data_IF_007905733581
#
_entry.id   IF_007905733581
#
_cell.length_a   1.000
_cell.length_b   1.000
_cell.length_c   1.000
_cell.angle_alpha   90.00
_cell.angle_beta   90.00
_cell.angle_gamma   90.00
#
_symmetry.space_group_name_H-M   'P 1'
#
loop_
_entity.id
_entity.type
_entity.pdbx_description
1 polymer ?
#
# COMPACT_ATOMS: atom_id res chain seq x y z
N UNK A 1 -8.75 0.31 -6.26
CA UNK A 1 -8.13 1.18 -5.58
C UNK A 1 -7.76 2.76 -6.05
N UNK A 2 -6.74 2.68 -6.91
CA UNK A 2 -6.81 3.90 -8.03
C UNK A 2 -7.90 4.14 -9.08
N UNK A 3 -9.36 3.04 -9.45
CA UNK A 3 -10.07 3.42 -9.96
C UNK A 3 -10.88 4.28 -8.91
N UNK A 4 -11.03 4.17 -8.00
CA UNK A 4 -12.39 5.05 -6.87
C UNK A 4 -11.98 6.00 -6.32
N UNK A 5 -10.44 6.60 -6.16
CA UNK A 5 -10.27 7.31 -4.99
C UNK A 5 -10.51 8.93 -5.94
N UNK A 6 -11.08 8.76 -7.42
CA UNK A 6 -11.44 10.09 -7.87
C UNK A 6 -9.58 10.51 -8.69
N UNK A 7 -9.63 11.50 -9.43
CA UNK A 7 -8.61 12.44 -9.87
C UNK A 7 -7.71 12.88 -9.15
N UNK A 8 -8.38 13.10 -7.61
CA UNK A 8 -7.39 14.27 -6.99
C UNK A 8 -6.41 13.19 -5.72
N UNK A 9 -7.40 12.20 -6.26
CA UNK A 9 -6.97 10.98 -5.09
C UNK A 9 -5.40 10.72 -4.99
N UNK A 10 -4.67 9.93 -4.14
CA UNK A 10 -3.41 9.36 -4.28
C UNK A 10 -3.56 7.63 -3.85
N UNK A 11 -2.78 6.64 -3.87
CA UNK A 11 -2.78 5.47 -3.54
C UNK A 11 -1.21 5.36 -3.74
N UNK A 12 -0.89 4.74 -2.28
CA UNK A 12 0.54 4.03 -1.59
C UNK A 12 -0.05 2.50 -1.91
N UNK A 13 0.90 1.65 -2.55
CA UNK A 13 0.75 0.36 -2.84
C UNK A 13 2.02 -0.48 -2.11
N UNK A 14 2.41 -1.22 -1.29
CA UNK A 14 3.17 -1.80 -0.42
C UNK A 14 3.27 -3.41 -0.78
N UNK A 15 4.73 -3.83 -0.89
CA UNK A 15 4.59 -5.23 -1.56
C UNK A 15 5.77 -5.56 -1.22
N UNK A 16 6.51 -7.32 -0.25
CA UNK A 16 7.55 -7.29 -0.67
C UNK A 16 8.57 -8.09 -1.46
N UNK A 17 7.14 -8.19 -2.85
CA UNK A 17 8.47 -9.07 -3.90
C UNK A 17 7.84 -7.75 -5.04
N UNK A 18 9.34 -7.57 -5.26
CA UNK A 18 9.33 -6.84 -6.71
C UNK A 18 9.00 -7.50 -7.83
N UNK A 19 8.95 -8.72 -8.29
CA UNK A 19 8.14 -9.00 -9.38
C UNK A 19 6.42 -8.54 -8.97
N UNK A 20 5.62 -8.64 -7.98
CA UNK A 20 4.22 -8.01 -7.87
C UNK A 20 4.41 -6.48 -8.14
N UNK A 21 5.50 -5.85 -8.06
CA UNK A 21 5.51 -4.65 -8.02
C UNK A 21 5.45 -4.03 -9.12
N UNK A 22 6.30 -4.61 -9.89
CA UNK A 22 6.38 -4.43 -11.52
C UNK A 22 4.97 -5.02 -12.35
N UNK A 23 4.32 -6.24 -12.09
CA UNK A 23 3.74 -6.48 -12.56
C UNK A 23 2.43 -5.42 -12.07
N UNK A 24 2.18 -4.97 -10.73
CA UNK A 24 1.04 -3.98 -10.29
C UNK A 24 1.50 -2.57 -11.10
N UNK A 25 2.71 -2.56 -11.48
CA UNK A 25 3.21 -0.53 -12.60
C UNK A 25 2.78 -1.08 -13.54
N UNK A 26 2.91 -2.32 -14.10
CA UNK A 26 2.39 -2.65 -15.61
C UNK A 26 0.78 -2.38 -16.05
N UNK A 27 0.16 -2.85 -14.92
CA UNK A 27 -1.62 -3.06 -14.76
C UNK A 27 -2.19 -1.34 -14.48
N UNK A 28 -0.85 -0.82 -13.65
CA UNK A 28 -1.54 0.25 -13.39
C UNK A 28 -1.31 1.57 -15.42
N UNK A 29 0.11 1.02 -15.32
CA UNK A 29 0.25 1.98 -17.04
C UNK A 29 -1.04 1.58 -17.84
N UNK A 30 -1.26 0.23 -17.82
CA UNK A 30 -2.54 -0.23 -18.74
C UNK A 30 -3.83 0.81 -18.38
N UNK A 31 -3.76 0.97 -17.44
CA UNK A 31 -4.74 1.26 -17.03
C UNK A 31 -5.26 2.43 -17.04
N UNK A 32 -3.94 3.87 -17.64
CA UNK A 32 -3.98 4.81 -17.32
C UNK A 32 -4.03 5.80 -16.01
N UNK A 33 -3.62 4.69 -14.80
CA UNK A 33 -3.49 5.26 -13.59
C UNK A 33 -2.44 5.12 -13.00
N UNK A 34 -0.83 5.10 -13.74
CA UNK A 34 0.35 5.41 -13.18
C UNK A 34 0.34 6.23 -11.89
N UNK A 35 -0.13 7.76 -12.55
CA UNK A 35 0.38 8.90 -12.25
C UNK A 35 -0.59 8.95 -10.50
N UNK A 36 -1.74 7.92 -10.25
CA UNK A 36 -2.33 8.14 -9.45
C UNK A 36 -1.74 6.82 -7.90
N UNK A 37 -0.98 6.42 -7.90
CA UNK A 37 -0.34 5.59 -7.39
C UNK A 37 1.25 5.58 -7.14
N UNK A 38 1.37 5.25 -6.45
CA UNK A 38 3.07 4.96 -5.81
C UNK A 38 3.04 3.54 -5.30
N UNK A 39 4.37 2.93 -5.92
CA UNK A 39 4.20 1.16 -5.78
C UNK A 39 5.70 1.36 -4.73
N UNK A 40 5.99 1.04 -3.38
CA UNK A 40 7.24 0.88 -2.85
C UNK A 40 7.55 -0.43 -2.16
N UNK A 41 8.64 -1.31 -2.57
CA UNK A 41 9.04 -1.96 -2.12
C UNK A 41 9.35 -1.80 -0.08
N UNK A 42 8.50 -3.23 0.50
CA UNK A 42 8.84 -2.87 2.05
C UNK A 42 7.74 -4.42 2.48
N UNK A 43 8.26 -4.31 3.77
CA UNK A 43 6.68 -5.12 5.22
C UNK A 43 5.80 -4.52 4.98
N UNK A 44 4.62 -5.31 5.39
CA UNK A 44 4.00 -4.50 6.17
C UNK A 44 4.02 -4.20 7.75
N UNK A 45 4.64 -5.12 8.45
CA UNK A 45 5.15 -4.95 9.61
C UNK A 45 5.85 -3.60 9.80
N UNK A 46 6.89 -3.40 8.97
CA UNK A 46 7.63 -2.07 8.84
C UNK A 46 7.26 -1.53 7.67
N UNK A 47 6.73 -0.53 7.90
CA UNK A 47 5.84 0.07 6.32
C UNK A 47 6.92 1.32 5.97
N UNK A 48 7.43 1.61 4.59
CA UNK A 48 8.13 2.28 4.51
C UNK A 48 7.96 3.45 4.02
N UNK A 49 6.97 4.33 5.14
CA UNK A 49 6.36 5.74 5.41
C UNK A 49 7.31 6.35 6.25
N UNK A 50 7.15 7.91 5.17
CA UNK A 50 7.91 8.69 5.78
C UNK A 50 7.25 9.46 6.89
N UNK A 51 7.74 9.84 8.40
CA UNK A 51 7.29 10.29 9.47
C UNK A 51 6.21 11.32 8.77
N UNK A 52 6.37 12.22 8.18
CA UNK A 52 4.94 13.23 7.73
C UNK A 52 3.69 12.38 7.05
N UNK A 53 3.99 10.82 6.54
CA UNK A 53 2.39 10.39 5.86
C UNK A 53 2.23 9.32 6.89
N UNK A 54 2.32 9.26 7.76
CA UNK A 54 1.24 8.55 9.63
C UNK A 54 0.18 9.68 9.86
N UNK A 55 -0.92 9.20 9.87
CA UNK A 55 -2.08 9.67 10.31
C UNK A 55 -2.74 10.87 8.84
N UNK A 56 -2.18 10.62 7.81
CA UNK A 56 -2.98 11.32 7.34
C UNK A 56 -3.62 10.42 6.21
N UNK A 57 -3.47 9.33 6.07
CA UNK A 57 -4.67 8.82 5.39
C UNK A 57 -5.68 8.16 5.40
N UNK A 58 -6.86 8.40 4.53
CA UNK A 58 -7.84 8.34 4.97
C UNK A 58 -8.38 7.10 4.74
N UNK A 59 -7.72 5.81 4.34
CA UNK A 59 -8.28 4.65 4.11
C UNK A 59 -6.93 3.59 4.41
N UNK A 60 -6.56 2.45 4.73
CA UNK A 60 -5.71 1.34 4.92
C UNK A 60 -6.67 0.32 4.35
N UNK A 61 -5.87 -0.64 3.56
CA UNK A 61 -6.67 -1.55 3.06
C UNK A 61 -5.31 -3.21 2.72
N UNK A 62 -6.14 -3.91 3.46
CA UNK A 62 -5.11 -5.01 3.42
C UNK A 62 -6.28 -6.31 3.44
N UNK A 63 -5.77 -7.35 2.61
CA UNK A 63 -6.99 -8.46 2.41
C UNK A 63 -5.86 -9.66 2.69
N UNK A 64 -5.86 -10.43 3.46
CA UNK A 64 -5.91 -11.75 3.79
C UNK A 64 -3.95 -11.42 4.58
N UNK A 65 -3.70 -10.40 4.16
CA UNK A 65 -2.24 -10.01 4.85
C UNK A 65 -1.94 -10.55 6.33
N UNK A 66 -3.07 -10.17 7.35
CA UNK A 66 -3.07 -10.40 8.73
C UNK A 66 -3.14 -12.29 8.97
N UNK A 67 -3.22 -12.71 8.13
CA UNK A 67 -3.39 -14.33 8.25
C UNK A 67 -2.24 -14.98 7.88
N UNK A 68 -0.59 -14.36 7.10
CA UNK A 68 0.05 -14.68 6.81
C UNK A 68 1.53 -13.52 7.97
N UNK A 69 1.27 -12.59 8.73
CA UNK A 69 2.17 -12.12 9.32
C UNK A 69 2.32 -12.51 10.74
N UNK A 70 3.37 -13.27 10.47
CA UNK A 70 4.19 -13.67 11.71
C UNK A 70 4.67 -12.98 13.30
N UNK A 71 4.38 -13.41 14.03
CA UNK A 71 4.69 -12.41 15.68
C UNK A 71 3.90 -11.27 15.38
N UNK A 72 2.24 -10.87 15.76
CA UNK A 72 1.96 -9.86 15.77
C UNK A 72 2.11 -9.55 16.81
N UNK A 73 2.98 -7.87 17.40
CA UNK A 73 2.86 -7.63 18.33
C UNK A 73 1.51 -6.90 18.79
N UNK A 74 1.00 -7.43 20.03
CA UNK A 74 -0.25 -6.77 20.44
C UNK A 74 -0.70 -5.32 19.98
N UNK A 75 -2.07 -5.50 19.45
CA UNK A 75 -3.15 -4.41 19.47
C UNK A 75 -3.39 -4.55 20.76
N UNK A 76 -3.55 -3.44 21.24
CA UNK A 76 -3.69 -2.89 22.51
C UNK A 76 -3.27 -2.78 24.20
N UNK A 77 -2.46 -1.37 24.11
CA UNK A 77 -2.78 -1.23 25.56
C UNK A 77 -2.45 0.07 25.68
N UNK A 78 -3.43 0.95 25.81
CA UNK A 78 -3.28 2.49 26.48
C UNK A 78 -2.27 2.31 28.16
#
# INVERSE_FOLDING_TARGET
>A
MARTVGPHGRVVGVDRSAEQLAEAARQAREAGKDRLVEFRLGDAIDLPLRDQEWGTFDLAHARFLLEHVANFPFIGRT
#
